data_IF_273611234674
#
_entry.id   IF_273611234674
#
_cell.length_a   1.000
_cell.length_b   1.000
_cell.length_c   1.000
_cell.angle_alpha   90.00
_cell.angle_beta   90.00
_cell.angle_gamma   90.00
#
_symmetry.space_group_name_H-M   'P 1'
#
loop_
_entity.id
_entity.type
_entity.pdbx_description
1 polymer ?
#
# COMPACT_ATOMS: atom_id res chain seq x y z
N UNK A 1 -5.61 -47.88 -17.87
CA UNK A 1 -6.15 -46.84 -17.57
C UNK A 1 -5.28 -46.60 -16.03
N UNK A 2 -5.71 -46.86 -15.25
CA UNK A 2 -5.01 -46.66 -13.92
C UNK A 2 -3.85 -45.96 -13.34
N UNK A 3 -2.63 -47.03 -14.16
CA UNK A 3 -1.36 -46.83 -14.15
C UNK A 3 -1.21 -45.39 -14.86
N UNK A 4 -1.64 -45.27 -15.86
CA UNK A 4 -1.44 -44.17 -16.67
C UNK A 4 -1.48 -43.32 -15.88
N UNK A 5 -2.83 -42.92 -15.73
CA UNK A 5 -3.28 -41.70 -14.26
C UNK A 5 -2.63 -41.52 -13.42
N UNK A 6 -1.79 -42.33 -12.29
CA UNK A 6 -1.07 -42.23 -11.75
C UNK A 6 0.81 -41.71 -12.04
N UNK A 7 1.13 -42.00 -13.25
CA UNK A 7 2.11 -41.72 -14.47
C UNK A 7 1.92 -39.97 -14.74
N UNK A 8 0.41 -39.91 -14.45
CA UNK A 8 0.19 -38.33 -15.24
C UNK A 8 0.22 -37.39 -13.77
N UNK A 9 -0.05 -38.23 -13.31
CA UNK A 9 -0.43 -37.10 -11.59
C UNK A 9 1.42 -37.15 -11.25
N UNK A 10 2.10 -38.38 -11.16
CA UNK A 10 3.42 -37.91 -10.52
C UNK A 10 4.04 -37.45 -11.58
N UNK A 11 4.19 -36.61 -12.72
CA UNK A 11 5.06 -36.46 -13.57
C UNK A 11 4.43 -34.59 -13.37
N UNK A 12 2.81 -34.40 -13.44
CA UNK A 12 2.52 -33.71 -12.77
C UNK A 12 2.67 -32.80 -11.25
N UNK A 13 2.73 -33.22 -10.78
CA UNK A 13 3.21 -32.97 -9.01
C UNK A 13 4.67 -32.93 -9.00
N UNK A 14 5.72 -33.40 -9.93
CA UNK A 14 6.70 -33.10 -9.79
C UNK A 14 7.23 -32.09 -10.91
N UNK A 15 6.37 -31.65 -11.99
CA UNK A 15 6.43 -30.36 -12.11
C UNK A 15 6.30 -29.30 -11.50
N UNK A 16 4.94 -29.17 -10.91
CA UNK A 16 4.23 -28.40 -9.80
C UNK A 16 5.27 -28.23 -8.43
N UNK A 17 6.07 -29.26 -7.86
CA UNK A 17 7.31 -28.98 -6.89
C UNK A 17 8.75 -28.35 -7.52
N UNK A 18 8.85 -28.41 -8.73
CA UNK A 18 9.74 -27.72 -9.06
C UNK A 18 9.45 -26.40 -9.81
N UNK A 19 8.43 -26.35 -9.84
CA UNK A 19 7.61 -24.62 -10.30
C UNK A 19 7.66 -24.15 -8.99
N UNK A 20 7.79 -24.67 -7.74
CA UNK A 20 7.16 -24.10 -6.45
C UNK A 20 8.93 -23.96 -5.48
N UNK A 21 9.42 -24.77 -5.74
CA UNK A 21 11.16 -24.99 -5.59
C UNK A 21 11.63 -23.31 -5.05
N UNK A 22 11.65 -22.79 -6.15
CA UNK A 22 12.01 -21.30 -6.27
C UNK A 22 11.41 -20.56 -4.77
N UNK A 23 10.11 -20.68 -4.83
CA UNK A 23 9.48 -20.40 -3.45
C UNK A 23 10.34 -20.46 -1.71
N UNK A 24 10.97 -21.41 -1.59
CA UNK A 24 12.17 -22.58 -0.55
C UNK A 24 12.98 -21.34 -0.97
N UNK A 25 13.95 -21.30 -1.40
CA UNK A 25 15.00 -20.64 -2.26
C UNK A 25 14.77 -19.16 -1.72
N UNK A 26 13.83 -18.36 -2.19
CA UNK A 26 13.57 -16.89 -1.63
C UNK A 26 13.24 -17.03 -0.32
N UNK A 27 12.64 -17.66 0.29
CA UNK A 27 12.00 -17.96 1.92
C UNK A 27 13.62 -18.20 2.70
N UNK A 28 14.67 -18.73 2.13
CA UNK A 28 16.00 -18.79 2.75
C UNK A 28 16.51 -17.53 2.75
N UNK A 29 16.52 -17.36 1.65
CA UNK A 29 17.21 -15.94 0.89
C UNK A 29 16.98 -15.15 2.14
N UNK A 30 14.82 -14.70 1.89
CA UNK A 30 14.60 -13.69 3.00
C UNK A 30 15.23 -14.11 4.40
N UNK A 31 14.95 -14.59 4.77
CA UNK A 31 15.61 -15.19 6.41
C UNK A 31 17.15 -14.66 6.56
N UNK A 32 18.23 -15.04 5.63
CA UNK A 32 19.11 -14.84 5.79
C UNK A 32 19.90 -13.00 5.50
N UNK A 33 18.75 -12.39 4.78
CA UNK A 33 19.63 -11.36 4.55
C UNK A 33 18.38 -10.41 5.45
N UNK A 34 16.91 -10.42 5.98
CA UNK A 34 16.50 -9.57 6.23
C UNK A 34 16.92 -9.22 8.12
N UNK A 35 17.73 -10.05 8.27
CA UNK A 35 18.34 -9.37 9.76
C UNK A 35 19.45 -8.13 9.60
N UNK A 36 20.30 -8.42 8.38
CA UNK A 36 20.98 -7.48 7.90
C UNK A 36 20.98 -5.93 7.87
N UNK A 37 19.53 -5.80 6.99
CA UNK A 37 19.27 -4.78 7.19
C UNK A 37 18.38 -4.04 7.60
N UNK A 38 17.96 -4.60 8.60
CA UNK A 38 16.93 -4.37 10.15
C UNK A 38 18.25 -3.39 11.05
N UNK A 39 19.38 -4.16 10.70
CA UNK A 39 20.84 -3.18 11.43
C UNK A 39 20.75 -2.10 10.63
N UNK A 40 20.50 -1.88 9.86
CA UNK A 40 21.45 -1.17 9.01
C UNK A 40 20.23 0.46 9.43
N UNK A 41 19.18 -0.20 8.56
CA UNK A 41 18.15 1.03 8.85
C UNK A 41 17.84 1.25 10.34
N UNK A 42 18.05 0.50 11.51
CA UNK A 42 18.43 1.21 13.01
C UNK A 42 19.36 1.87 13.20
N UNK A 43 20.58 2.13 12.34
CA UNK A 43 22.13 2.96 12.64
C UNK A 43 21.27 4.24 11.66
N UNK A 44 20.51 4.41 11.46
CA UNK A 44 20.19 6.32 10.31
C UNK A 44 19.81 7.04 11.75
N UNK A 45 20.55 8.19 11.64
CA UNK A 45 20.14 9.13 12.50
C UNK A 45 18.16 9.76 11.87
N UNK A 46 17.67 9.81 12.61
CA UNK A 46 16.54 10.67 12.10
C UNK A 46 16.68 12.15 11.74
N UNK A 47 16.77 12.47 10.00
CA UNK A 47 16.66 13.40 9.35
C UNK A 47 15.98 14.15 10.09
N UNK A 48 15.39 16.00 9.87
CA UNK A 48 14.69 16.69 10.38
C UNK A 48 13.89 16.50 9.15
N UNK A 49 12.26 15.67 9.28
CA UNK A 49 11.51 16.04 8.16
C UNK A 49 11.38 17.31 7.49
N UNK A 50 11.94 17.45 6.30
CA UNK A 50 12.08 18.64 5.22
C UNK A 50 11.19 18.29 3.69
N UNK A 51 10.45 17.23 3.73
CA UNK A 51 10.15 16.88 2.43
C UNK A 51 8.47 16.70 2.26
N UNK A 52 7.66 17.45 1.21
CA UNK A 52 6.61 17.32 1.38
C UNK A 52 6.14 15.85 0.39
N UNK A 53 5.21 15.64 1.30
CA UNK A 53 4.44 14.30 0.55
C UNK A 53 2.63 14.82 0.09
N UNK A 54 1.95 14.07 -0.71
CA UNK A 54 0.88 14.07 -1.21
C UNK A 54 0.24 12.61 -1.05
N UNK A 55 -0.84 12.54 0.08
CA UNK A 55 -1.91 11.34 0.39
C UNK A 55 -2.79 11.52 -1.04
N UNK A 56 -2.51 9.98 -1.85
CA UNK A 56 -3.55 10.34 -2.94
C UNK A 56 -4.80 8.78 -2.60
N UNK A 57 -6.46 9.40 -2.57
CA UNK A 57 -7.19 7.90 -2.37
C UNK A 57 -8.28 8.30 -3.00
N UNK A 58 -8.48 7.16 -4.00
CA UNK A 58 -9.73 7.21 -4.75
C UNK A 58 -10.13 6.06 -3.85
N UNK A 59 -11.49 6.95 -3.87
CA UNK A 59 -12.33 5.73 -3.03
C UNK A 59 -14.50 6.16 -4.08
N UNK A 60 -14.73 5.20 -3.77
CA UNK A 60 -15.82 4.62 -4.60
C UNK A 60 -16.89 3.80 -3.65
N UNK A 61 -17.74 5.29 -2.99
CA UNK A 61 -19.20 4.35 -2.07
C UNK A 61 -18.17 3.79 -0.59
N UNK A 62 -17.36 4.25 -0.03
CA UNK A 62 -16.91 3.92 1.04
C UNK A 62 -16.92 4.96 2.30
N UNK A 63 -18.06 5.62 2.56
CA UNK A 63 -18.30 6.44 3.56
C UNK A 63 -17.93 5.87 5.00
N UNK A 64 -18.37 4.53 5.08
CA UNK A 64 -17.72 3.65 6.31
C UNK A 64 -16.31 3.64 6.70
N UNK A 65 -15.72 3.53 5.80
CA UNK A 65 -14.38 3.14 5.94
C UNK A 65 -13.06 4.18 6.00
N UNK A 66 -13.24 5.65 5.06
CA UNK A 66 -12.71 6.70 4.40
C UNK A 66 -12.17 7.15 5.13
N UNK A 67 -12.88 7.90 6.32
CA UNK A 67 -12.94 8.59 7.99
C UNK A 67 -11.95 7.97 8.94
N UNK A 68 -11.71 6.56 8.81
CA UNK A 68 -10.77 5.75 9.65
C UNK A 68 -9.46 6.24 8.96
N UNK A 69 -8.73 6.07 7.55
CA UNK A 69 -8.32 6.36 6.93
C UNK A 69 -7.45 7.71 6.98
N UNK A 70 -8.48 8.44 6.91
CA UNK A 70 -7.96 9.85 7.23
C UNK A 70 -7.25 10.27 8.21
N UNK A 71 -8.45 9.79 9.34
CA UNK A 71 -7.42 10.18 10.71
C UNK A 71 -6.43 9.78 10.88
N UNK A 72 -6.10 8.20 10.55
CA UNK A 72 -4.52 7.51 10.98
C UNK A 72 -3.63 8.39 10.18
N UNK A 73 -3.91 8.60 9.02
CA UNK A 73 -2.62 9.63 8.51
C UNK A 73 -3.12 11.13 8.72
N UNK A 74 -3.84 11.73 9.56
CA UNK A 74 -3.87 12.79 10.43
C UNK A 74 -2.99 12.52 11.50
N UNK A 75 -2.62 11.45 12.24
CA UNK A 75 -1.97 10.98 13.51
C UNK A 75 -0.64 10.15 13.20
N UNK A 76 -0.08 10.98 12.27
CA UNK A 76 1.58 10.38 12.17
C UNK A 76 1.95 11.54 12.45
N UNK A 77 3.42 10.77 12.76
CA UNK A 77 4.46 11.51 13.50
C UNK A 77 5.32 12.23 12.44
N UNK A 78 4.69 13.00 11.56
CA UNK A 78 5.32 13.44 10.80
C UNK A 78 4.55 14.82 10.43
N UNK A 79 5.42 16.19 10.03
CA UNK A 79 4.67 17.49 10.11
C UNK A 79 3.61 17.68 9.15
N UNK A 80 2.44 18.00 9.98
CA UNK A 80 1.17 18.52 9.33
C UNK A 80 1.11 19.04 8.26
N UNK A 81 1.69 19.57 7.65
CA UNK A 81 1.74 21.12 7.01
C UNK A 81 2.91 20.35 5.60
N UNK A 82 3.61 19.56 5.88
CA UNK A 82 4.59 18.46 4.68
C UNK A 82 3.52 17.43 4.42
N UNK A 83 2.39 16.86 4.87
CA UNK A 83 1.38 16.23 4.85
C UNK A 83 0.05 16.38 3.87
N UNK A 84 -0.44 17.11 2.57
CA UNK A 84 -1.21 17.05 2.34
C UNK A 84 -2.24 15.70 2.16
N UNK A 85 -3.18 15.58 2.50
CA UNK A 85 -4.45 14.58 2.06
C UNK A 85 -5.51 14.68 0.79
N UNK A 86 -5.48 14.01 0.12
CA UNK A 86 -6.22 14.26 -1.34
C UNK A 86 -7.13 13.07 -1.68
N UNK A 87 -8.62 13.24 -1.48
CA UNK A 87 -9.75 12.02 -2.03
C UNK A 87 -10.26 12.33 -3.09
N UNK A 88 -10.64 11.72 -4.02
CA UNK A 88 -11.27 11.32 -5.27
C UNK A 88 -12.67 10.48 -4.84
N UNK A 89 -13.67 11.28 -4.62
CA UNK A 89 -14.66 10.55 -5.11
C UNK A 89 -15.23 10.10 -6.49
N UNK A 90 -14.87 8.85 -6.81
CA UNK A 90 -15.24 8.82 -8.34
C UNK A 90 -16.64 7.61 -8.26
N UNK A 91 -17.16 8.28 -8.92
CA UNK A 91 -18.60 8.14 -9.43
C UNK A 91 -19.56 7.36 -7.49
N UNK A 92 -19.14 8.07 -6.74
CA UNK A 92 -19.77 7.47 -5.36
C UNK A 92 -21.09 8.03 -5.32
N UNK A 93 -22.26 7.64 -4.77
CA UNK A 93 -23.05 7.62 -4.87
C UNK A 93 -23.62 8.03 -3.00
N UNK A 94 -22.76 7.93 -2.35
CA UNK A 94 -23.45 7.90 -0.63
C UNK A 94 -22.26 9.12 0.25
N UNK A 95 -21.86 9.84 0.86
CA UNK A 95 -21.90 10.07 1.60
C UNK A 95 -19.96 10.57 1.85
N UNK A 96 -19.61 9.54 0.78
CA UNK A 96 -17.98 9.39 1.02
C UNK A 96 -17.25 10.74 0.63
N UNK A 97 -17.34 11.81 0.21
CA UNK A 97 -16.53 12.88 -0.10
C UNK A 97 -17.00 14.20 1.16
N UNK A 98 -18.44 13.73 1.68
CA UNK A 98 -18.74 14.56 2.85
C UNK A 98 -18.13 14.39 4.23
N UNK A 99 -17.95 12.98 4.15
CA UNK A 99 -16.78 12.01 5.19
C UNK A 99 -15.25 12.50 4.97
N UNK A 100 -14.63 12.35 3.93
CA UNK A 100 -13.74 12.61 3.65
C UNK A 100 -13.14 14.10 3.81
N UNK A 101 -14.11 15.10 3.27
CA UNK A 101 -14.17 16.39 4.23
C UNK A 101 -13.77 16.57 5.91
N UNK A 102 -15.06 16.51 6.09
CA UNK A 102 -14.89 16.26 7.55
C UNK A 102 -13.90 15.83 8.64
N UNK A 103 -13.34 14.78 8.04
CA UNK A 103 -12.16 14.08 8.43
C UNK A 103 -10.98 14.88 8.26
N UNK A 104 -10.86 15.88 7.49
CA UNK A 104 -9.99 16.85 7.62
C UNK A 104 -9.12 16.55 5.90
N UNK A 105 -9.82 16.10 4.71
CA UNK A 105 -9.14 15.50 3.63
C UNK A 105 -9.58 17.01 2.62
N UNK A 106 -8.88 16.99 1.47
CA UNK A 106 -9.04 18.02 0.68
C UNK A 106 -9.72 16.53 -0.67
N UNK A 107 -10.90 17.12 -0.56
CA UNK A 107 -12.00 16.26 -1.37
C UNK A 107 -12.36 16.65 -2.31
N UNK A 108 -12.69 16.08 -3.53
CA UNK A 108 -13.00 16.34 -5.04
C UNK A 108 -14.12 15.10 -5.39
N UNK A 109 -14.80 15.60 -6.09
CA UNK A 109 -16.01 14.28 -7.00
C UNK A 109 -15.59 14.15 -8.17
N UNK A 110 -16.09 12.83 -8.98
CA UNK A 110 -16.02 13.16 -9.89
C UNK A 110 -17.50 11.87 -10.61
N UNK A 111 -18.00 12.46 -11.59
CA UNK A 111 -18.97 11.49 -12.10
C UNK A 111 -19.06 11.09 -13.83
N UNK A 112 -18.07 9.97 -13.61
CA UNK A 112 -17.77 9.82 -15.37
C UNK A 112 -17.92 8.13 -15.69
N UNK A 113 -18.86 7.77 -16.45
CA UNK A 113 -19.59 6.77 -16.59
C UNK A 113 -18.97 5.64 -17.63
N UNK A 114 -17.66 6.97 -18.02
CA UNK A 114 -17.18 5.83 -19.76
C UNK A 114 -15.82 5.78 -19.02
N UNK A 115 -15.11 6.51 -18.21
CA UNK A 115 -13.68 6.43 -17.40
C UNK A 115 -13.81 5.97 -16.08
N UNK A 116 -14.32 4.00 -15.93
CA UNK A 116 -14.25 4.20 -14.97
C UNK A 116 -12.63 3.16 -14.22
N UNK A 117 -12.30 3.41 -12.63
CA UNK A 117 -11.45 2.65 -13.09
C UNK A 117 -10.02 3.12 -12.31
N UNK A 118 -9.60 2.69 -11.33
CA UNK A 118 -8.22 3.77 -10.39
C UNK A 118 -7.74 4.78 -11.24
N UNK A 119 -7.03 4.01 -12.35
CA UNK A 119 -6.28 4.84 -13.21
C UNK A 119 -6.84 6.42 -13.71
N UNK A 120 -7.64 6.24 -13.98
CA UNK A 120 -8.50 7.28 -14.67
C UNK A 120 -8.99 7.85 -13.23
N UNK A 121 -9.46 7.79 -12.25
CA UNK A 121 -9.55 8.46 -11.29
C UNK A 121 -8.27 9.25 -9.68
N UNK A 122 -7.32 8.40 -10.41
CA UNK A 122 -5.74 8.85 -10.21
C UNK A 122 -5.16 9.93 -10.95
N UNK A 123 -5.28 9.75 -12.17
CA UNK A 123 -5.26 10.77 -13.83
C UNK A 123 -6.21 12.12 -13.23
N UNK A 124 -7.21 12.24 -13.03
CA UNK A 124 -8.31 13.07 -12.52
C UNK A 124 -7.75 13.95 -11.23
N UNK A 125 -7.41 13.32 -10.37
CA UNK A 125 -6.58 13.45 -8.90
C UNK A 125 -5.77 14.07 -9.04
N UNK A 126 -4.63 13.66 -9.99
CA UNK A 126 -3.44 14.44 -10.31
C UNK A 126 -3.83 16.07 -11.14
N UNK A 127 -5.03 16.22 -12.03
CA UNK A 127 -5.49 17.08 -12.80
C UNK A 127 -5.59 18.31 -11.63
N UNK A 128 -6.75 18.14 -10.48
CA UNK A 128 -7.15 18.65 -9.49
C UNK A 128 -6.02 19.06 -8.59
N UNK A 129 -5.14 18.47 -8.15
CA UNK A 129 -4.11 18.85 -7.43
C UNK A 129 -3.46 19.61 -8.10
N UNK A 130 -3.12 19.38 -9.31
CA UNK A 130 -2.42 20.67 -10.43
C UNK A 130 -2.92 21.83 -10.67
N UNK A 131 -4.21 21.44 -10.35
CA UNK A 131 -5.14 23.06 -10.44
C UNK A 131 -4.84 24.38 -9.23
N UNK A 132 -4.33 23.73 -8.35
CA UNK A 132 -4.08 24.47 -6.79
C UNK A 132 -2.66 24.65 -6.17
N UNK A 133 -2.32 23.20 -7.13
CA UNK A 133 -0.18 23.42 -6.46
C UNK A 133 0.56 22.57 -7.63
N UNK A 134 1.57 23.00 -8.18
CA UNK A 134 2.25 22.57 -8.47
C UNK A 134 2.79 21.33 -8.46
N UNK A 135 3.27 20.41 -8.96
CA UNK A 135 3.09 18.95 -8.71
C UNK A 135 4.89 18.61 -8.15
N UNK A 136 5.05 19.76 -8.67
CA UNK A 136 7.09 19.61 -8.52
C UNK A 136 6.92 19.89 -7.34
N UNK A 137 6.07 21.02 -5.93
CA UNK A 137 6.16 20.77 -4.90
C UNK A 137 6.23 19.95 -3.72
N UNK A 138 5.61 18.89 -4.53
CA UNK A 138 6.27 17.20 -3.44
C UNK A 138 7.21 16.38 -3.98
N UNK A 139 8.01 16.00 -3.46
CA UNK A 139 8.76 15.04 -3.39
C UNK A 139 8.50 13.83 -3.47
N UNK A 140 7.47 12.66 -3.08
CA UNK A 140 6.68 11.79 -3.25
C UNK A 140 5.03 12.11 -3.53
N UNK A 141 4.15 10.89 -3.69
CA UNK A 141 3.18 10.68 -4.02
C UNK A 141 2.67 9.22 -2.98
N UNK A 142 1.96 8.94 -1.99
CA UNK A 142 1.67 7.98 -1.26
C UNK A 142 0.18 7.92 -1.53
N UNK A 143 -0.10 6.64 -2.57
CA UNK A 143 -1.41 6.04 -3.05
C UNK A 143 -2.14 4.82 -2.11
N UNK A 144 -2.77 5.24 -1.59
CA UNK A 144 -3.84 4.31 -0.42
C UNK A 144 -5.37 3.96 -1.11
N UNK A 145 -5.76 2.93 -0.58
CA UNK A 145 -6.93 2.32 -0.97
C UNK A 145 -7.47 2.77 0.14
N UNK A 146 -8.89 3.09 0.00
CA UNK A 146 -10.05 3.67 1.26
C UNK A 146 -10.22 2.81 2.52
N UNK A 147 -9.87 1.17 2.76
CA UNK A 147 -10.16 0.68 3.45
C UNK A 147 -8.96 0.14 4.02
N UNK A 148 -8.02 1.44 4.12
CA UNK A 148 -6.17 0.87 4.81
C UNK A 148 -6.56 1.65 6.18
N UNK A 149 -5.81 1.03 6.86
CA UNK A 149 -5.46 2.27 8.30
C UNK A 149 -3.86 2.15 7.96
N UNK A 150 -3.08 3.53 8.52
CA UNK A 150 -1.76 3.56 8.31
C UNK A 150 -1.00 3.43 9.89
N UNK A 151 -0.11 2.77 9.92
CA UNK A 151 0.72 2.89 11.00
C UNK A 151 1.20 4.28 11.38
N UNK A 152 1.18 4.82 12.36
CA UNK A 152 1.52 5.99 13.38
C UNK A 152 3.00 6.91 12.79
N UNK A 153 3.92 5.62 12.24
CA UNK A 153 5.24 5.99 11.90
C UNK A 153 5.53 5.67 10.87
N UNK A 154 4.72 5.75 9.66
CA UNK A 154 4.55 5.17 8.11
C UNK A 154 5.09 6.51 7.62
N UNK A 155 4.89 7.41 7.64
CA UNK A 155 5.53 8.02 6.85
C UNK A 155 6.88 9.09 7.15
N UNK A 156 6.92 8.64 8.47
CA UNK A 156 8.27 8.95 8.59
C UNK A 156 9.80 7.71 8.57
N UNK A 157 8.46 6.41 8.35
CA UNK A 157 9.54 5.23 7.84
C UNK A 157 9.81 5.37 6.45
N UNK A 158 8.80 5.70 5.66
CA UNK A 158 8.74 6.02 4.25
C UNK A 158 9.60 7.42 3.71
N UNK A 159 9.66 7.97 4.60
CA UNK A 159 10.65 9.36 3.90
C UNK A 159 12.35 9.01 4.57
N UNK A 160 12.50 8.10 5.61
CA UNK A 160 13.94 7.63 5.92
C UNK A 160 14.06 6.92 4.32
N UNK A 161 13.58 6.18 3.98
CA UNK A 161 13.56 4.91 3.14
C UNK A 161 13.72 5.98 1.70
N UNK A 162 13.06 6.76 1.31
CA UNK A 162 13.05 7.73 -0.10
C UNK A 162 14.35 8.57 0.41
N UNK A 163 14.91 8.61 1.30
CA UNK A 163 16.20 9.56 1.90
C UNK A 163 17.15 8.65 0.99
N UNK A 164 17.28 7.72 0.82
CA UNK A 164 17.92 6.65 0.62
C UNK A 164 18.20 6.25 -1.06
N UNK A 165 17.77 7.67 -1.43
CA UNK A 165 17.69 7.28 -3.81
C UNK A 165 16.70 6.15 -3.96
N UNK A 166 15.64 5.80 -3.06
CA UNK A 166 14.88 5.30 -4.63
C UNK A 166 13.58 6.12 -4.87
N UNK A 167 12.95 5.75 -6.29
CA UNK A 167 12.74 6.69 -6.85
C UNK A 167 10.71 5.89 -6.85
N UNK A 168 10.79 4.81 -6.35
CA UNK A 168 9.46 3.90 -6.17
C UNK A 168 9.55 2.58 -4.18
N UNK A 169 8.71 3.10 -4.03
CA UNK A 169 8.62 2.37 -2.91
C UNK A 169 7.67 1.62 -2.29
N UNK A 170 7.33 0.52 -1.93
CA UNK A 170 5.98 -0.44 -1.29
C UNK A 170 6.43 -0.74 0.10
N UNK A 171 4.85 -0.41 0.77
CA UNK A 171 5.06 -0.81 2.12
C UNK A 171 4.43 -2.60 2.43
N UNK A 172 4.78 -2.55 3.71
CA UNK A 172 4.59 -4.26 4.37
C UNK A 172 2.81 -3.74 4.65
N UNK A 173 2.46 -4.50 4.22
CA UNK A 173 1.04 -5.21 4.05
C UNK A 173 0.59 -5.95 5.40
N UNK A 174 -0.18 -5.62 6.07
CA UNK A 174 -1.20 -6.66 7.19
C UNK A 174 -2.54 -6.22 7.13
N UNK A 175 -3.37 -7.28 7.92
CA UNK A 175 -4.93 -7.50 7.91
C UNK A 175 -5.18 -7.24 9.66
N UNK A 176 -5.89 -5.51 9.67
CA UNK A 176 -6.32 -5.33 10.72
C UNK A 176 -7.14 -5.97 11.99
N UNK A 177 -7.62 -7.25 11.13
CA UNK A 177 -8.44 -8.26 11.70
C UNK A 177 -8.30 -9.60 11.73
N UNK A 178 -6.76 -9.81 11.88
CA UNK A 178 -6.41 -10.88 12.09
C UNK A 178 -6.93 -12.13 12.59
N UNK A 179 -7.61 -12.20 13.82
CA UNK A 179 -8.39 -12.89 14.95
C UNK A 179 -9.72 -13.06 14.64
N UNK A 180 -10.43 -12.08 14.02
CA UNK A 180 -11.65 -12.54 13.61
C UNK A 180 -12.39 -13.91 12.79
N UNK A 181 -11.72 -14.40 11.68
CA UNK A 181 -11.86 -15.37 11.46
C UNK A 181 -10.72 -15.99 10.76
N UNK A 182 -11.18 -17.74 10.71
CA UNK A 182 -9.50 -18.05 9.93
C UNK A 182 -9.27 -17.72 8.83
N UNK A 183 -10.50 -17.42 7.57
CA UNK A 183 -9.93 -16.40 6.39
C UNK A 183 -9.40 -15.27 6.43
N UNK A 184 -9.80 -14.26 7.70
CA UNK A 184 -8.96 -13.52 7.75
C UNK A 184 -7.33 -13.71 8.33
N UNK A 185 -7.55 -14.23 8.98
CA UNK A 185 -5.64 -15.04 9.47
C UNK A 185 -5.28 -15.72 8.11
N UNK A 186 -6.03 -16.15 7.39
CA UNK A 186 -5.20 -17.10 6.01
C UNK A 186 -4.42 -15.57 5.06
N UNK A 187 -5.42 -14.46 5.08
CA UNK A 187 -4.98 -13.54 3.95
C UNK A 187 -4.02 -12.92 5.05
N UNK A 188 -3.77 -12.49 6.08
CA UNK A 188 -3.06 -11.92 6.83
C UNK A 188 -1.34 -12.90 6.76
N UNK A 189 -1.66 -13.88 6.97
CA UNK A 189 -0.14 -14.67 6.77
C UNK A 189 -0.08 -14.71 5.12
N UNK A 190 -0.78 -14.87 4.20
CA UNK A 190 -0.57 -14.52 3.34
C UNK A 190 0.24 -13.25 2.44
N UNK A 191 -0.25 -12.34 2.93
CA UNK A 191 0.52 -10.64 2.95
C UNK A 191 1.75 -10.90 3.78
N UNK A 192 1.96 -11.73 4.81
CA UNK A 192 3.19 -11.58 5.58
C UNK A 192 4.23 -12.07 4.52
N UNK A 193 3.75 -13.30 4.25
CA UNK A 193 4.53 -14.12 2.77
C UNK A 193 5.09 -13.35 1.89
N UNK A 194 4.35 -12.64 1.13
CA UNK A 194 4.21 -12.05 0.26
C UNK A 194 5.30 -11.04 0.27
N UNK A 195 5.46 -10.20 1.40
CA UNK A 195 6.29 -9.04 1.23
C UNK A 195 7.49 -8.79 2.06
N UNK A 196 7.38 -10.50 3.29
CA UNK A 196 8.60 -10.22 3.80
C UNK A 196 9.51 -11.67 3.11
N UNK A 197 8.31 -12.62 2.20
CA UNK A 197 9.41 -13.70 1.81
C UNK A 197 9.92 -13.69 0.59
N UNK A 198 8.53 -13.26 -0.40
CA UNK A 198 8.71 -13.07 -1.92
C UNK A 198 9.47 -11.70 -2.62
N UNK A 199 8.76 -10.89 -1.74
CA UNK A 199 8.97 -9.21 -2.77
C UNK A 199 10.25 -9.06 -2.11
N UNK A 200 10.95 -8.89 -0.78
CA UNK A 200 11.89 -8.89 -0.21
C UNK A 200 13.41 -9.09 -0.91
N UNK A 201 13.18 -10.50 -1.38
CA UNK A 201 14.50 -10.88 -2.21
C UNK A 201 14.58 -10.46 -3.67
N UNK A 202 13.49 -9.58 -4.08
CA UNK A 202 13.66 -9.29 -5.94
C UNK A 202 14.10 -7.81 -5.26
N UNK A 203 14.25 -7.12 -4.07
CA UNK A 203 14.60 -5.80 -4.37
C UNK A 203 16.09 -5.85 -4.30
#
# INVERSE_FOLDING_TARGET
MLRFLDQVNTIVGMLLFLAYLYQVFYTLYGLAFCRSDRRKAARQTPAKPSRRYAALICARNEESVIGELISSLRAQDYPAELLDIYVLADNSTDATARVARQAGAIAFERFNPYQVGKGYALNELFSQIRSRRPLSDYDAFLVFDADNIVDSHFVSAMDRTFAQGYDVLTSYRNSKNFASSWVSAGYSIWFLREARFLNYPRM
#
